data_IF_864685830525
#
_entry.id   IF_864685830525
#
_cell.length_a   1.000
_cell.length_b   1.000
_cell.length_c   1.000
_cell.angle_alpha   90.00
_cell.angle_beta   90.00
_cell.angle_gamma   90.00
#
_symmetry.space_group_name_H-M   'P 1'
#
loop_
_entity.id
_entity.type
_entity.pdbx_description
1 polymer ?
#
# COMPACT_ATOMS: atom_id res chain seq x y z
N UNK A 1 -15.05 -5.50 7.99
CA UNK A 1 -15.02 -5.37 6.57
C UNK A 1 -15.94 -4.04 5.87
N UNK A 2 -15.29 -2.84 5.95
CA UNK A 2 -15.68 -1.28 5.64
C UNK A 2 -14.34 -1.44 4.77
N UNK A 3 -15.34 -1.80 3.55
CA UNK A 3 -14.83 -0.76 1.96
C UNK A 3 -14.74 0.61 1.84
N UNK A 4 -13.19 1.12 2.02
CA UNK A 4 -13.25 2.78 1.98
C UNK A 4 -12.88 2.90 0.28
N UNK A 5 -14.46 2.81 -0.38
CA UNK A 5 -14.22 3.35 -1.67
C UNK A 5 -14.11 5.06 -2.01
N UNK A 6 -12.81 5.23 -2.22
CA UNK A 6 -12.33 6.19 -2.89
C UNK A 6 -13.24 5.90 -4.16
N UNK A 7 -13.98 7.19 -4.39
CA UNK A 7 -14.74 7.09 -5.99
C UNK A 7 -14.14 8.29 -6.79
N UNK A 8 -12.96 7.37 -7.96
CA UNK A 8 -12.69 8.29 -9.27
C UNK A 8 -14.25 8.04 -10.31
N UNK A 9 -14.57 8.49 -10.93
CA UNK A 9 -15.24 8.72 -12.22
C UNK A 9 -14.86 8.02 -13.54
N UNK A 10 -15.80 7.35 -13.82
CA UNK A 10 -15.93 6.41 -15.22
C UNK A 10 -15.97 7.51 -16.61
N UNK A 11 -14.84 6.63 -17.36
CA UNK A 11 -15.40 6.63 -18.82
C UNK A 11 -15.64 7.83 -19.79
N UNK A 12 -14.90 8.64 -20.07
CA UNK A 12 -15.54 9.73 -21.28
C UNK A 12 -15.02 9.05 -22.64
N UNK A 13 -16.04 8.30 -23.32
CA UNK A 13 -15.47 8.09 -24.99
C UNK A 13 -15.17 9.18 -26.06
N UNK A 14 -13.96 9.20 -26.97
CA UNK A 14 -14.17 10.22 -27.67
C UNK A 14 -12.76 9.64 -28.44
N UNK A 15 -12.89 8.89 -29.84
CA UNK A 15 -11.97 8.77 -30.94
C UNK A 15 -10.33 8.04 -30.13
N UNK A 16 -10.91 6.51 -30.81
CA UNK A 16 -9.28 5.67 -31.18
C UNK A 16 -7.73 6.38 -30.60
N UNK A 17 -8.30 6.18 -29.11
CA UNK A 17 -6.96 6.51 -28.18
C UNK A 17 -7.25 5.72 -27.06
N UNK A 18 -6.97 4.06 -26.89
CA UNK A 18 -7.54 3.69 -25.20
C UNK A 18 -6.39 4.16 -24.29
N UNK A 19 -7.41 4.89 -23.69
CA UNK A 19 -7.32 5.47 -22.62
C UNK A 19 -6.64 4.51 -21.43
N UNK A 20 -5.95 3.97 -20.93
CA UNK A 20 -5.68 3.09 -19.75
C UNK A 20 -5.59 4.16 -18.63
N UNK A 21 -7.19 4.30 -18.29
CA UNK A 21 -7.75 4.40 -16.88
C UNK A 21 -7.05 3.33 -16.46
N UNK A 22 -6.07 3.84 -15.36
CA UNK A 22 -5.22 2.28 -14.41
C UNK A 22 -6.74 2.06 -13.62
N UNK A 23 -7.24 1.03 -13.66
CA UNK A 23 -8.27 0.96 -12.76
C UNK A 23 -7.71 1.02 -11.09
N UNK A 24 -8.32 1.81 -10.54
CA UNK A 24 -8.13 2.35 -8.77
C UNK A 24 -7.75 0.93 -8.50
N UNK A 25 -5.84 0.67 -8.04
CA UNK A 25 -6.23 -0.20 -7.49
C UNK A 25 -7.06 -0.61 -6.15
N UNK A 26 -7.77 -1.81 -5.82
CA UNK A 26 -8.33 -1.74 -4.11
C UNK A 26 -7.46 -2.18 -2.97
N UNK A 27 -7.13 -1.31 -2.68
CA UNK A 27 -6.58 -0.72 -1.51
C UNK A 27 -7.29 -1.54 -0.24
N UNK A 28 -6.80 -3.20 -0.40
CA UNK A 28 -7.36 -3.82 0.84
C UNK A 28 -6.90 -3.52 2.28
N UNK A 29 -7.85 -3.58 3.27
CA UNK A 29 -7.25 -3.02 4.65
C UNK A 29 -6.72 -4.53 5.17
N UNK A 30 -5.11 -4.68 5.12
CA UNK A 30 -4.20 -5.79 5.71
C UNK A 30 -4.96 -5.72 7.53
N UNK A 31 -4.62 -4.10 7.77
CA UNK A 31 -4.64 -4.24 9.23
C UNK A 31 -5.35 -3.23 9.17
N UNK A 32 -6.41 -3.17 10.88
CA UNK A 32 -7.00 -1.87 11.21
C UNK A 32 -7.37 -2.07 12.71
N UNK A 33 -6.96 -1.31 13.49
CA UNK A 33 -6.80 -1.51 14.99
C UNK A 33 -7.32 0.25 15.26
N UNK A 34 -8.60 0.00 16.03
CA UNK A 34 -8.85 1.65 16.40
C UNK A 34 -8.45 1.17 17.71
N UNK A 35 -7.48 2.13 18.11
CA UNK A 35 -7.01 2.36 19.18
C UNK A 35 -7.93 2.55 20.42
N UNK A 36 -8.23 4.32 20.37
CA UNK A 36 -9.99 4.57 20.67
C UNK A 36 -10.42 5.49 21.49
N UNK A 37 -11.53 5.57 22.66
CA UNK A 37 -11.45 6.96 23.43
C UNK A 37 -12.24 6.84 25.08
N UNK A 38 -12.03 7.22 25.47
CA UNK A 38 -12.11 8.26 26.78
C UNK A 38 -11.39 9.04 27.90
N UNK A 39 -10.92 9.57 28.98
CA UNK A 39 -10.44 10.80 29.62
C UNK A 39 -9.87 10.79 31.28
N UNK A 40 -9.02 9.86 31.35
CA UNK A 40 -7.96 9.83 32.87
C UNK A 40 -6.68 8.61 32.64
N UNK A 41 -5.46 9.57 33.45
CA UNK A 41 -4.59 8.57 33.29
C UNK A 41 -4.26 8.02 34.75
N UNK A 42 -4.46 5.98 34.22
CA UNK A 42 -3.83 5.48 35.19
C UNK A 42 -3.58 3.93 34.29
N UNK A 43 -2.74 3.36 33.82
CA UNK A 43 -2.91 2.19 32.86
C UNK A 43 -3.49 0.77 33.32
N UNK A 44 -4.06 0.44 32.09
CA UNK A 44 -4.64 -0.97 32.54
C UNK A 44 -4.17 -1.51 31.32
N UNK A 45 -3.03 -2.20 31.23
CA UNK A 45 -2.69 -3.07 29.91
C UNK A 45 -3.52 -4.23 30.03
N UNK A 46 -3.94 -4.34 28.25
CA UNK A 46 -4.73 -5.84 27.86
C UNK A 46 -4.73 -6.19 26.66
N UNK A 47 -4.46 -7.55 25.89
CA UNK A 47 -3.55 -7.84 24.98
C UNK A 47 -4.00 -7.08 24.15
N UNK A 48 -3.85 -6.89 22.88
CA UNK A 48 -4.23 -6.55 21.47
C UNK A 48 -3.24 -6.29 20.15
N UNK A 49 -2.79 -7.54 19.58
CA UNK A 49 -1.66 -7.52 18.44
C UNK A 49 -0.53 -6.86 18.21
N UNK A 50 -0.37 -5.67 18.83
CA UNK A 50 1.18 -5.28 19.10
C UNK A 50 2.11 -5.62 19.93
N UNK A 51 3.35 -5.69 19.79
CA UNK A 51 4.50 -6.00 20.99
C UNK A 51 4.80 -4.11 21.09
N UNK A 52 4.82 -4.03 22.41
CA UNK A 52 5.08 -2.47 23.34
C UNK A 52 6.70 -2.78 23.87
N UNK A 53 7.22 -1.47 23.43
CA UNK A 53 8.85 -1.60 23.62
C UNK A 53 9.50 -0.09 24.90
N UNK A 54 9.60 -0.83 25.53
CA UNK A 54 10.58 0.51 26.49
C UNK A 54 11.40 1.10 25.81
N UNK A 55 11.64 2.38 25.94
CA UNK A 55 12.79 3.41 25.98
C UNK A 55 14.07 3.19 26.97
N UNK A 56 15.14 4.29 26.73
CA UNK A 56 16.11 4.03 26.90
C UNK A 56 16.37 4.53 28.54
N UNK A 57 15.19 5.05 28.85
CA UNK A 57 14.90 5.55 30.60
C UNK A 57 14.39 4.86 31.22
N UNK A 58 14.60 5.05 32.92
CA UNK A 58 13.58 4.57 33.73
C UNK A 58 11.83 4.91 33.76
N UNK A 59 11.26 5.21 32.79
CA UNK A 59 10.24 5.60 33.16
C UNK A 59 9.56 5.64 31.37
N UNK A 60 10.24 4.98 30.39
CA UNK A 60 9.93 5.22 28.75
C UNK A 60 8.58 3.79 28.90
N UNK A 61 7.88 2.88 29.33
CA UNK A 61 6.48 2.24 28.57
C UNK A 61 5.60 2.76 27.64
N UNK A 62 5.73 1.98 26.03
CA UNK A 62 4.58 2.18 25.80
C UNK A 62 3.40 1.79 26.20
N UNK A 63 2.35 2.35 25.60
CA UNK A 63 1.19 2.22 26.79
C UNK A 63 -0.06 2.28 25.77
N UNK A 64 -0.82 1.19 25.61
CA UNK A 64 -2.23 0.60 25.30
C UNK A 64 -3.21 1.50 25.80
N UNK A 65 -3.81 2.50 25.88
CA UNK A 65 -4.92 2.83 26.60
C UNK A 65 -6.28 2.12 26.15
N UNK A 66 -7.19 1.48 26.64
CA UNK A 66 -8.45 1.26 26.76
C UNK A 66 -9.56 2.79 26.18
N UNK A 67 -9.26 4.07 26.49
CA UNK A 67 -9.86 5.30 26.10
C UNK A 67 -9.28 6.46 25.89
N UNK A 68 -9.35 7.03 24.50
CA UNK A 68 -8.91 8.47 24.11
C UNK A 68 -9.73 9.79 24.10
N UNK A 69 -9.71 10.78 24.06
CA UNK A 69 -10.56 11.90 23.66
C UNK A 69 -11.59 11.66 22.41
N UNK A 70 -10.51 11.41 21.18
CA UNK A 70 -11.35 11.25 20.03
C UNK A 70 -12.78 11.47 19.40
N UNK A 71 -13.81 12.61 18.97
CA UNK A 71 -15.19 12.41 18.51
C UNK A 71 -14.97 11.57 17.22
N UNK A 72 -15.88 10.41 17.64
CA UNK A 72 -16.16 9.60 16.38
C UNK A 72 -15.29 7.85 16.59
N UNK A 73 -14.37 8.44 17.21
CA UNK A 73 -13.83 7.02 17.98
C UNK A 73 -14.45 5.70 18.84
N UNK A 74 -13.64 4.85 19.17
CA UNK A 74 -14.31 3.64 19.80
C UNK A 74 -13.69 3.06 21.07
N UNK A 75 -12.57 2.75 21.20
CA UNK A 75 -11.90 1.47 22.04
C UNK A 75 -10.78 1.64 22.66
N UNK A 76 -9.82 3.05 22.74
CA UNK A 76 -8.30 2.93 23.53
C UNK A 76 -7.69 3.90 23.06
N UNK A 77 -6.15 4.56 23.10
CA UNK A 77 -5.23 4.82 22.07
C UNK A 77 -3.98 4.37 22.94
N UNK A 78 -2.73 4.77 22.06
CA UNK A 78 -1.53 4.54 22.38
C UNK A 78 -0.64 5.83 22.74
N UNK A 79 0.53 5.39 23.71
CA UNK A 79 0.84 6.24 24.11
C UNK A 79 2.50 5.93 23.87
N UNK A 80 3.38 6.94 23.88
CA UNK A 80 4.47 6.57 23.84
C UNK A 80 5.69 7.72 24.03
N UNK A 81 6.44 7.73 24.95
CA UNK A 81 7.10 8.09 25.27
C UNK A 81 8.68 8.52 24.56
N UNK A 82 9.61 8.90 25.17
CA UNK A 82 10.90 9.02 25.01
C UNK A 82 11.41 7.58 24.90
N UNK A 83 12.07 7.49 23.41
CA UNK A 83 12.53 6.46 23.25
C UNK A 83 11.75 5.31 22.72
N UNK A 84 10.29 4.53 23.42
CA UNK A 84 9.12 4.30 23.43
C UNK A 84 8.52 4.09 21.77
N UNK A 85 7.85 2.85 21.72
CA UNK A 85 7.20 2.39 20.49
C UNK A 85 6.77 0.86 20.43
N UNK A 86 5.81 1.00 19.33
CA UNK A 86 4.75 -0.24 19.62
C UNK A 86 5.17 -0.46 18.09
N UNK A 87 4.97 -2.15 17.68
CA UNK A 87 5.25 -2.77 16.75
C UNK A 87 4.39 -3.81 16.23
N UNK A 88 4.15 -4.16 15.57
CA UNK A 88 3.13 -5.30 14.65
C UNK A 88 3.76 -5.75 13.47
N UNK A 89 3.48 -6.80 12.54
CA UNK A 89 3.82 -7.90 12.07
C UNK A 89 2.24 -7.89 11.08
N UNK A 90 3.21 -7.53 9.66
CA UNK A 90 1.86 -7.41 8.45
C UNK A 90 2.33 -8.15 7.46
N UNK A 91 1.31 -9.37 6.81
CA UNK A 91 1.81 -10.41 5.72
C UNK A 91 1.49 -9.46 4.54
N UNK A 92 2.30 -8.87 3.65
CA UNK A 92 2.50 -7.64 2.99
C UNK A 92 2.65 -8.75 1.37
N UNK A 93 2.42 -10.25 1.54
CA UNK A 93 2.16 -10.73 0.02
C UNK A 93 1.23 -10.53 -0.95
N UNK A 94 1.38 -10.01 -2.23
CA UNK A 94 0.37 -9.91 -3.43
C UNK A 94 0.36 -8.30 -3.24
N UNK A 95 1.16 -7.13 -2.34
CA UNK A 95 0.74 -6.26 -2.75
C UNK A 95 2.04 -5.29 -3.33
N UNK A 96 1.73 -3.72 -4.33
CA UNK A 96 2.55 -3.27 -4.13
C UNK A 96 2.99 -1.57 -3.88
N UNK A 97 2.48 -2.10 -2.91
CA UNK A 97 2.36 -0.84 -1.99
C UNK A 97 1.74 -1.08 -0.52
N UNK A 98 2.33 -0.18 0.35
CA UNK A 98 1.82 -0.46 1.83
C UNK A 98 1.04 1.61 2.17
N UNK A 99 -0.10 1.54 2.17
CA UNK A 99 -0.85 2.76 2.74
C UNK A 99 -1.10 3.33 4.11
N UNK A 100 -0.68 3.55 4.98
CA UNK A 100 -0.74 3.43 6.43
C UNK A 100 -1.38 4.94 6.72
N UNK A 101 -2.63 4.69 7.48
CA UNK A 101 -2.96 6.04 7.80
C UNK A 101 -3.82 5.67 9.24
N UNK A 102 -3.71 7.38 10.09
CA UNK A 102 -4.13 7.40 11.21
C UNK A 102 -4.42 8.52 11.45
N UNK A 103 -4.81 8.66 12.97
CA UNK A 103 -4.75 10.19 13.52
C UNK A 103 -3.32 10.00 14.27
N UNK A 104 -2.63 10.94 14.70
CA UNK A 104 -1.73 11.19 15.99
C UNK A 104 -1.91 12.76 16.29
N UNK A 105 -1.56 12.96 17.38
CA UNK A 105 -1.04 14.57 18.08
C UNK A 105 0.09 14.59 19.06
N UNK A 106 0.73 15.13 19.18
CA UNK A 106 1.98 15.07 20.31
C UNK A 106 1.75 15.84 21.54
N UNK A 107 2.12 16.02 22.66
CA UNK A 107 1.97 16.58 23.82
C UNK A 107 1.58 17.50 24.09
N UNK A 108 0.88 18.53 25.12
CA UNK A 108 1.13 19.79 24.95
C UNK A 108 1.60 21.21 25.57
N UNK A 109 2.94 20.83 25.72
CA UNK A 109 4.35 21.56 25.48
C UNK A 109 5.39 21.31 24.60
N UNK A 110 5.24 20.68 23.69
CA UNK A 110 5.31 19.98 21.85
C UNK A 110 6.45 20.71 21.47
N UNK A 111 7.80 20.36 21.63
CA UNK A 111 8.76 21.72 20.84
C UNK A 111 9.09 21.08 19.17
N UNK A 112 9.58 22.02 18.61
CA UNK A 112 9.65 21.56 17.52
C UNK A 112 10.92 20.74 17.02
N UNK A 113 11.07 19.58 17.83
CA UNK A 113 12.10 17.91 17.82
C UNK A 113 11.56 17.30 18.48
N UNK A 114 9.96 17.51 18.84
CA UNK A 114 9.29 16.11 19.23
C UNK A 114 8.30 15.05 18.08
N UNK A 115 9.48 14.66 17.21
CA UNK A 115 8.86 13.75 16.10
C UNK A 115 8.15 12.70 16.55
N UNK A 116 7.36 11.48 15.69
CA UNK A 116 6.48 11.03 15.50
C UNK A 116 7.29 10.17 14.10
N UNK A 117 7.76 9.43 14.44
CA UNK A 117 8.43 8.28 13.70
C UNK A 117 7.71 7.54 13.20
N UNK A 118 7.58 7.26 12.25
CA UNK A 118 6.50 5.83 11.37
C UNK A 118 7.89 5.36 10.41
N UNK A 119 8.12 3.78 11.11
CA UNK A 119 8.90 2.97 10.71
C UNK A 119 8.46 1.67 9.87
N UNK A 120 9.55 0.83 9.41
CA UNK A 120 9.32 -0.04 9.06
C UNK A 120 10.63 -1.50 8.80
N UNK A 121 10.63 -2.92 8.18
CA UNK A 121 11.09 -3.28 7.91
C UNK A 121 10.89 -5.07 7.56
N UNK A 122 11.59 -5.88 7.09
CA UNK A 122 11.29 -6.89 6.66
C UNK A 122 11.45 -7.42 8.05
N UNK A 123 10.34 -8.80 8.45
CA UNK A 123 10.35 -9.17 9.95
C UNK A 123 11.93 -9.53 10.33
N UNK A 124 12.28 -9.64 11.26
CA UNK A 124 13.65 -10.33 11.77
C UNK A 124 14.81 -9.67 11.28
N UNK A 125 14.97 -8.46 10.55
CA UNK A 125 15.90 -7.40 10.51
C UNK A 125 16.13 -6.87 11.74
N UNK A 126 17.58 -6.21 11.47
CA UNK A 126 17.94 -5.61 12.79
C UNK A 126 18.01 -3.93 12.63
N UNK A 127 17.92 -3.32 11.27
CA UNK A 127 17.38 -2.37 11.20
C UNK A 127 16.23 -1.95 10.57
N UNK A 128 15.70 -0.55 10.99
CA UNK A 128 14.55 -0.08 10.72
C UNK A 128 14.74 0.99 9.42
N UNK A 129 13.76 1.09 8.49
CA UNK A 129 14.05 1.65 7.45
C UNK A 129 13.28 2.58 8.09
N UNK A 130 13.64 4.30 8.02
CA UNK A 130 12.59 5.65 8.15
C UNK A 130 11.98 6.37 6.89
N UNK A 131 10.98 5.82 6.56
CA UNK A 131 10.59 6.49 5.28
C UNK A 131 10.29 8.02 5.18
N UNK A 132 9.75 8.14 6.59
CA UNK A 132 8.80 9.54 6.82
C UNK A 132 9.03 9.98 7.62
N UNK A 133 9.35 11.01 8.54
CA UNK A 133 9.36 11.95 9.85
C UNK A 133 8.44 12.87 9.96
N UNK A 134 7.00 12.82 11.05
CA UNK A 134 6.17 13.46 11.34
C UNK A 134 6.40 14.75 12.25
N UNK A 135 6.53 16.11 11.66
CA UNK A 135 6.71 16.70 12.62
C UNK A 135 5.57 17.88 12.55
N UNK A 136 4.74 17.48 13.39
CA UNK A 136 3.48 18.84 13.75
C UNK A 136 3.93 19.33 15.15
N UNK A 137 4.47 20.75 15.01
CA UNK A 137 4.29 20.94 16.13
C UNK A 137 2.89 22.11 17.12
N UNK A 138 2.67 21.02 18.16
CA UNK A 138 0.64 21.03 18.25
C UNK A 138 1.44 22.22 19.75
N UNK A 139 1.45 23.71 19.25
CA UNK A 139 1.75 24.65 20.51
C UNK A 139 0.24 24.76 21.21
N UNK A 140 0.14 24.14 22.16
CA UNK A 140 -1.07 23.91 23.53
C UNK A 140 -1.12 24.79 24.31
N UNK A 141 -0.22 25.39 24.19
CA UNK A 141 -0.13 26.77 25.80
C UNK A 141 -1.40 27.60 25.75
N UNK A 142 -2.26 27.85 24.92
CA UNK A 142 -3.15 28.85 25.01
C UNK A 142 -4.79 28.10 25.18
N UNK A 143 -4.83 27.01 24.31
CA UNK A 143 -6.74 26.38 24.25
C UNK A 143 -6.58 25.10 24.97
N UNK A 144 -7.46 24.47 24.58
CA UNK A 144 -8.40 23.24 25.08
C UNK A 144 -8.07 21.99 24.32
N UNK A 145 -6.79 20.89 24.28
CA UNK A 145 -5.66 20.02 23.68
C UNK A 145 -7.12 18.72 23.59
N UNK A 146 -8.12 18.79 23.36
CA UNK A 146 -9.45 18.27 23.24
C UNK A 146 -9.03 17.50 21.51
N UNK A 147 -9.38 18.58 20.95
CA UNK A 147 -9.11 18.46 19.43
C UNK A 147 -7.61 17.43 19.17
N UNK A 148 -7.80 16.63 18.32
CA UNK A 148 -7.07 15.49 17.46
C UNK A 148 -6.56 15.98 15.81
N UNK A 149 -5.32 16.09 16.13
CA UNK A 149 -4.86 16.78 14.79
C UNK A 149 -5.03 15.68 13.82
N UNK A 150 -4.15 16.12 12.69
CA UNK A 150 -4.64 15.85 11.47
C UNK A 150 -4.78 14.21 10.74
N UNK A 151 -5.86 13.79 10.35
CA UNK A 151 -5.83 12.51 9.46
C UNK A 151 -4.61 12.52 8.69
N UNK A 152 -3.26 11.45 8.96
CA UNK A 152 -2.37 11.85 8.45
C UNK A 152 -1.89 10.32 7.41
N UNK A 153 -1.68 10.34 6.25
CA UNK A 153 -1.27 9.37 5.48
C UNK A 153 -0.05 9.29 4.87
N UNK A 154 0.63 7.59 4.92
CA UNK A 154 1.89 7.92 4.41
C UNK A 154 1.82 6.79 3.27
N UNK A 155 2.28 6.58 2.11
CA UNK A 155 2.09 5.40 1.22
C UNK A 155 3.70 5.52 0.83
N UNK A 156 3.67 3.97 1.12
CA UNK A 156 5.37 3.16 0.72
C UNK A 156 5.13 2.30 -0.39
N UNK A 157 6.13 2.97 -1.50
CA UNK A 157 6.21 1.40 -2.17
C UNK A 157 7.16 0.38 -2.12
N UNK A 158 6.27 -0.36 -1.83
CA UNK A 158 7.05 -1.96 -1.43
C UNK A 158 7.92 -2.17 -1.97
N UNK A 159 8.95 -2.37 -2.01
CA UNK A 159 10.23 -2.50 -2.72
C UNK A 159 9.93 -3.98 -2.91
N UNK A 160 10.66 -4.62 -4.01
CA UNK A 160 10.60 -6.11 -4.54
C UNK A 160 10.33 -7.18 -3.44
N UNK A 161 11.86 -7.21 -2.47
CA UNK A 161 12.48 -7.82 -1.21
C UNK A 161 11.06 -8.16 -0.12
N UNK A 162 10.03 -7.49 -0.43
CA UNK A 162 9.44 -6.88 0.73
C UNK A 162 7.60 -8.05 0.18
N UNK A 163 7.18 -8.33 -1.11
CA UNK A 163 6.30 -8.82 -1.80
C UNK A 163 6.61 -10.91 -1.37
N UNK A 164 5.49 -11.44 -0.68
CA UNK A 164 5.71 -13.20 -0.37
C UNK A 164 6.26 -12.92 0.98
N UNK A 165 6.22 -11.67 1.62
CA UNK A 165 7.10 -11.56 3.22
C UNK A 165 6.14 -11.12 4.04
N UNK A 166 6.67 -11.12 5.51
CA UNK A 166 6.08 -10.77 6.68
C UNK A 166 6.98 -9.04 6.58
N UNK A 167 6.12 -8.03 7.12
CA UNK A 167 6.76 -6.89 7.30
C UNK A 167 6.63 -6.82 8.98
N UNK A 168 7.74 -6.11 9.65
CA UNK A 168 7.31 -5.17 10.47
C UNK A 168 6.69 -3.81 10.89
N UNK A 169 6.37 -3.24 11.05
CA UNK A 169 5.72 -1.66 11.17
C UNK A 169 6.14 -1.19 12.51
N UNK A 170 6.47 -0.42 12.66
CA UNK A 170 6.69 0.76 13.80
C UNK A 170 6.18 2.05 14.16
N UNK A 171 5.71 2.26 14.97
CA UNK A 171 5.49 3.83 15.81
C UNK A 171 6.65 3.94 16.75
N UNK A 172 7.33 5.01 16.36
CA UNK A 172 8.25 5.32 17.66
C UNK A 172 8.27 7.19 17.90
N UNK A 173 8.08 7.36 19.00
CA UNK A 173 8.41 8.58 19.54
C UNK A 173 9.92 9.05 19.54
N UNK A 174 10.29 10.31 19.38
CA UNK A 174 11.44 11.02 19.98
C UNK A 174 11.55 12.30 20.21
N UNK A 175 10.18 12.15 21.56
CA UNK A 175 9.84 13.52 22.18
C UNK A 175 11.56 12.80 23.55
N UNK A 176 11.56 14.31 24.10
CA UNK A 176 13.09 14.25 24.64
C UNK A 176 12.88 14.65 26.08
N UNK A 177 11.81 14.78 26.56
CA UNK A 177 11.84 15.26 28.16
C UNK A 177 10.58 14.42 28.78
N UNK A 178 10.92 14.40 29.59
CA UNK A 178 9.61 13.33 30.83
C UNK A 178 8.38 13.85 31.08
N UNK A 179 7.66 14.52 30.44
CA UNK A 179 6.54 15.01 30.29
C UNK A 179 5.90 15.10 28.89
N UNK A 180 6.16 14.63 28.05
CA UNK A 180 5.88 14.68 26.91
C UNK A 180 5.67 12.92 26.48
N UNK A 181 4.58 12.86 25.70
CA UNK A 181 3.64 11.53 25.19
C UNK A 181 2.75 11.68 23.73
N UNK A 182 3.30 11.16 22.84
CA UNK A 182 2.97 11.27 21.47
C UNK A 182 1.56 10.19 21.77
N UNK A 183 0.58 10.31 20.86
CA UNK A 183 -0.50 9.48 21.41
C UNK A 183 -1.36 9.40 19.74
N UNK A 184 -1.65 8.04 19.05
CA UNK A 184 -2.02 7.45 18.13
C UNK A 184 -3.21 6.69 18.30
N UNK A 185 -4.02 7.31 17.40
CA UNK A 185 -5.20 6.43 17.16
C UNK A 185 -5.80 6.27 15.87
N UNK A 186 -7.25 5.08 15.60
CA UNK A 186 -7.54 4.55 14.35
C UNK A 186 -6.46 4.00 13.08
N UNK A 187 -5.45 3.23 13.77
CA UNK A 187 -4.31 2.69 12.60
C UNK A 187 -5.39 2.46 11.42
N UNK A 188 -5.39 2.29 10.12
CA UNK A 188 -5.47 1.58 9.07
C UNK A 188 -4.14 1.36 8.51
N UNK A 189 -3.37 0.28 7.83
CA UNK A 189 -2.82 -0.03 7.32
C UNK A 189 -3.28 -1.08 5.70
N UNK A 190 -3.53 -0.34 4.66
CA UNK A 190 -3.77 -0.50 3.34
C UNK A 190 -2.49 -1.24 2.48
N UNK A 191 -3.15 -2.09 1.80
CA UNK A 191 -2.12 -2.36 0.30
C UNK A 191 -2.84 -2.34 -1.03
N UNK A 192 -2.38 -1.66 -1.86
CA UNK A 192 -3.32 -2.14 -3.42
C UNK A 192 -2.54 -3.75 -4.03
N UNK A 193 -3.21 -4.35 -4.30
CA UNK A 193 -3.35 -5.67 -4.62
C UNK A 193 -2.08 -6.00 -6.17
N UNK A 194 -1.25 -6.51 -6.42
CA UNK A 194 -0.38 -6.54 -7.23
C UNK A 194 -1.40 -7.22 -8.30
N UNK A 195 -2.03 -6.80 -9.32
CA UNK A 195 -2.41 -7.71 -10.30
C UNK A 195 -1.89 -8.53 -10.73
N UNK A 196 -2.44 -10.02 -10.80
CA UNK A 196 -2.13 -11.30 -11.96
C UNK A 196 -1.16 -10.60 -12.99
N UNK A 197 -0.65 -11.51 -13.76
CA UNK A 197 0.04 -11.11 -14.77
C UNK A 197 -1.71 -11.18 -16.14
N UNK A 198 -1.35 -10.70 -17.17
CA UNK A 198 -2.40 -11.07 -18.21
C UNK A 198 -2.22 -12.64 -18.37
N UNK A 199 -3.32 -13.02 -18.95
CA UNK A 199 -3.00 -14.41 -19.69
C UNK A 199 -1.91 -14.80 -20.86
N UNK A 200 -1.31 -15.54 -20.74
CA UNK A 200 0.11 -15.94 -21.78
C UNK A 200 -0.38 -17.28 -22.26
N UNK A 201 -1.55 -17.92 -22.86
CA UNK A 201 -2.02 -19.23 -23.23
C UNK A 201 -1.19 -20.22 -23.85
N UNK A 202 0.18 -19.81 -24.58
CA UNK A 202 1.17 -20.93 -24.67
C UNK A 202 2.42 -20.43 -24.76
N UNK A 203 2.87 -20.05 -23.81
CA UNK A 203 3.83 -19.63 -22.85
C UNK A 203 5.23 -18.94 -23.33
N UNK A 204 4.96 -18.06 -24.50
CA UNK A 204 5.94 -17.62 -25.00
C UNK A 204 6.47 -15.82 -24.56
N UNK A 205 5.41 -15.49 -23.42
CA UNK A 205 5.81 -14.11 -22.81
C UNK A 205 5.12 -12.97 -23.66
N UNK A 206 3.90 -13.21 -24.91
CA UNK A 206 3.56 -12.04 -25.35
C UNK A 206 2.23 -12.53 -24.50
N UNK A 207 0.68 -11.18 -24.23
CA UNK A 207 -0.24 -11.52 -23.91
C UNK A 207 -1.31 -11.93 -24.66
N UNK A 208 -2.43 -12.85 -24.36
CA UNK A 208 -3.11 -13.44 -24.81
C UNK A 208 -4.11 -11.77 -26.00
N UNK A 209 -4.53 -11.25 -25.41
CA UNK A 209 -5.04 -9.62 -26.01
C UNK A 209 -4.22 -8.57 -26.56
N UNK A 210 -3.02 -9.46 -26.80
CA UNK A 210 -2.17 -8.72 -27.70
C UNK A 210 -1.07 -9.40 -28.71
N UNK A 211 -1.00 -10.63 -29.00
CA UNK A 211 -0.79 -12.05 -29.04
C UNK A 211 -1.74 -12.25 -30.62
N UNK A 212 -0.52 -12.23 -31.82
CA UNK A 212 -0.96 -12.82 -33.19
C UNK A 212 -1.39 -14.30 -33.17
N UNK A 213 -0.79 -15.00 -31.92
CA UNK A 213 -0.84 -16.44 -32.70
C UNK A 213 -1.87 -17.24 -31.67
N UNK A 214 -1.92 -16.90 -30.23
CA UNK A 214 -2.68 -17.46 -28.79
C UNK A 214 -2.87 -18.94 -28.30
N UNK A 215 -2.26 -19.77 -29.48
CA UNK A 215 -1.87 -21.15 -28.99
C UNK A 215 -0.92 -21.28 -29.55
N UNK A 216 0.11 -20.78 -30.09
CA UNK A 216 1.50 -20.99 -30.95
C UNK A 216 2.34 -20.04 -31.00
N UNK A 217 3.92 -20.25 -30.15
CA UNK A 217 4.33 -19.57 -29.25
C UNK A 217 5.13 -18.72 -30.67
N UNK A 218 5.38 -17.25 -30.85
CA UNK A 218 6.07 -16.56 -31.69
C UNK A 218 6.48 -15.13 -30.85
N UNK A 219 7.24 -14.64 -30.21
CA UNK A 219 7.24 -13.99 -29.49
C UNK A 219 8.48 -12.78 -30.01
N UNK A 220 8.23 -12.90 -31.39
CA UNK A 220 9.18 -11.67 -32.13
C UNK A 220 7.69 -11.08 -33.12
N UNK A 221 6.28 -11.68 -33.08
CA UNK A 221 5.28 -11.11 -33.17
C UNK A 221 5.48 -10.81 -34.62
N UNK A 222 6.03 -12.04 -35.11
CA UNK A 222 6.19 -11.51 -37.12
C UNK A 222 5.02 -11.96 -37.62
N UNK A 223 4.19 -10.50 -38.26
CA UNK A 223 2.94 -10.69 -39.10
C UNK A 223 3.60 -9.69 -40.25
N UNK A 224 3.67 -11.01 -41.53
CA UNK A 224 4.11 -10.30 -42.81
C UNK A 224 3.57 -9.82 -43.61
N UNK A 225 2.20 -10.14 -43.76
CA UNK A 225 0.89 -9.38 -44.63
C UNK A 225 0.27 -8.32 -44.13
N UNK A 226 0.34 -8.32 -43.09
CA UNK A 226 -0.81 -7.55 -42.31
C UNK A 226 -1.86 -7.87 -42.01
N UNK A 227 -2.51 -9.06 -41.66
CA UNK A 227 -4.04 -9.71 -41.65
C UNK A 227 -4.47 -9.23 -40.23
N UNK A 228 -3.42 -9.50 -39.33
CA UNK A 228 -3.09 -9.42 -37.63
C UNK A 228 -3.50 -10.79 -37.36
N UNK A 229 -2.78 -12.15 -37.95
CA UNK A 229 -2.47 -13.40 -38.13
C UNK A 229 -1.30 -13.51 -38.05
N UNK A 230 -0.14 -14.24 -36.45
CA UNK A 230 1.32 -14.11 -37.78
C UNK A 230 1.66 -15.68 -38.29
N UNK A 231 2.53 -14.98 -38.58
CA UNK A 231 3.81 -16.17 -39.12
C UNK A 231 3.77 -17.89 -39.04
N UNK A 232 3.39 -17.22 -37.80
CA UNK A 232 3.82 -18.71 -36.95
C UNK A 232 2.70 -19.89 -36.89
N UNK A 233 1.46 -19.13 -37.63
CA UNK A 233 0.10 -20.08 -36.83
C UNK A 233 -0.96 -19.40 -38.23
N UNK A 234 -0.35 -18.72 -39.20
CA UNK A 234 -1.23 -18.57 -39.99
C UNK A 234 -0.87 -19.59 -41.31
N UNK A 235 -1.49 -20.07 -42.06
CA UNK A 235 -1.42 -20.79 -43.40
C UNK A 235 -0.93 -20.26 -44.91
N UNK A 236 -1.37 -18.62 -44.65
CA UNK A 236 -1.09 -17.86 -45.92
C UNK A 236 -0.19 -16.51 -45.85
N UNK A 237 0.68 -16.87 -45.06
CA UNK A 237 1.64 -15.78 -44.16
C UNK A 237 2.33 -14.79 -45.42
N UNK A 238 2.25 -14.97 -46.49
CA UNK A 238 2.45 -14.12 -48.20
C UNK A 238 1.28 -13.24 -48.00
N UNK A 239 0.35 -13.58 -47.57
CA UNK A 239 -1.05 -13.58 -48.43
C UNK A 239 -1.61 -14.77 -48.92
N UNK A 240 -2.89 -14.15 -49.72
CA UNK A 240 -3.97 -14.86 -50.09
C UNK A 240 -4.57 -13.97 -51.04
N UNK A 241 -3.94 -13.94 -52.60
CA UNK A 241 -4.88 -12.60 -53.10
C UNK A 241 -6.20 -12.53 -53.47
N UNK A 242 -6.37 -14.14 -54.04
CA UNK A 242 -7.55 -14.34 -54.36
C UNK A 242 -8.60 -15.25 -53.90
N UNK A 243 -8.41 -15.21 -52.81
CA UNK A 243 -9.24 -16.32 -51.71
C UNK A 243 -9.25 -18.10 -51.98
N UNK A 244 -8.14 -18.55 -52.25
CA UNK A 244 -8.62 -19.99 -52.23
C UNK A 244 -7.76 -20.77 -51.65
N UNK A 245 -7.17 -20.27 -50.79
CA UNK A 245 -6.69 -21.07 -49.76
C UNK A 245 -4.84 -21.64 -49.61
N UNK A 246 -4.26 -20.81 -50.77
CA UNK A 246 -2.73 -21.20 -50.78
C UNK A 246 -2.37 -19.86 -50.92
N UNK A 247 -0.73 -19.70 -50.04
CA UNK A 247 0.15 -19.11 -50.13
C UNK A 247 0.84 -18.48 -51.13
N UNK A 248 0.83 -17.23 -50.98
CA UNK A 248 1.32 -16.24 -52.37
C UNK A 248 2.40 -16.65 -53.01
N UNK A 249 3.46 -16.89 -52.08
CA UNK A 249 4.68 -17.41 -52.20
C UNK A 249 5.15 -19.17 -52.85
N UNK A 250 3.84 -19.21 -52.35
CA UNK A 250 4.21 -20.76 -53.23
C UNK A 250 2.54 -20.91 -54.47
N UNK A 251 1.89 -20.43 -54.48
CA UNK A 251 0.81 -20.93 -56.09
C UNK A 251 1.31 -20.07 -56.96
N UNK A 252 0.60 -20.92 -57.84
CA UNK A 252 1.05 -21.00 -59.43
C UNK A 252 -0.02 -19.55 -60.11
N UNK A 253 -0.70 -18.92 -59.81
CA UNK A 253 -1.88 -17.84 -60.18
C UNK A 253 -2.27 -17.03 -59.19
N UNK A 254 -1.26 -16.53 -58.55
CA UNK A 254 -1.81 -15.47 -57.49
C UNK A 254 -2.59 -13.89 -57.79
N UNK A 255 -3.09 -14.03 -58.84
CA UNK A 255 -3.94 -12.72 -59.43
C UNK A 255 -5.18 -13.36 -60.20
#
# INVERSE_FOLDING_TARGET
MIVIAITAFALVFSGNAFLFIPQVAHAETLFSDSFGSSNRADVIGDEGAWDEVEGEHDNEDARISKNSPRPGSTTGHVRLRDGASISHAIDASGYENLMFSFYWRGDKDAESSEDLVVSWRLAGEETWREPELFSETVDCSGSNCDDWDNYDQVVLPLPSEADGSVIEVQFKSTTSANNEEARIDDVVVAGDLIPPPPPDSDGDGIPDGTDNCLDTPNADQTDTDGDGVGDACDSTPNGDNDDDGIDNATDNCPD
#
